data_IF_507964901074
#
_entry.id   IF_507964901074
#
_cell.length_a   1.000
_cell.length_b   1.000
_cell.length_c   1.000
_cell.angle_alpha   90.00
_cell.angle_beta   90.00
_cell.angle_gamma   90.00
#
_symmetry.space_group_name_H-M   'P 1'
#
loop_
_entity.id
_entity.type
_entity.pdbx_description
1 polymer ?
#
# COMPACT_ATOMS: atom_id res chain seq x y z
N UNK A 1 6.52 -4.30 16.73
CA UNK A 1 5.39 -3.11 15.92
C UNK A 1 3.94 -2.84 16.92
N UNK A 2 3.64 -1.45 17.17
CA UNK A 2 2.57 -1.25 17.56
C UNK A 2 1.42 -0.98 17.03
N UNK A 3 0.45 -2.29 16.35
CA UNK A 3 -0.75 -2.45 15.31
C UNK A 3 -1.90 -1.10 15.80
N UNK A 4 -1.51 -0.80 16.83
CA UNK A 4 -3.25 0.03 17.33
C UNK A 4 -2.96 1.80 16.25
N UNK A 5 -1.90 2.07 15.79
CA UNK A 5 -1.50 3.32 15.40
C UNK A 5 -1.23 3.77 13.97
N UNK A 6 -1.17 2.57 13.41
CA UNK A 6 -1.03 2.01 11.91
C UNK A 6 -2.24 1.45 11.36
N UNK A 7 -2.48 2.03 9.83
CA UNK A 7 -3.96 1.49 9.00
C UNK A 7 -2.86 0.02 8.54
N UNK A 8 -3.03 -1.20 8.42
CA UNK A 8 -2.31 -1.96 7.22
C UNK A 8 -3.01 -2.77 6.43
N UNK A 9 -3.35 -3.12 5.56
CA UNK A 9 -3.67 -3.50 4.77
C UNK A 9 -3.25 -4.90 3.71
N UNK A 10 -4.05 -5.51 2.95
CA UNK A 10 -2.85 -6.53 2.39
C UNK A 10 -2.79 -7.82 2.44
N UNK A 11 -2.07 -8.38 2.39
CA UNK A 11 -1.60 -9.77 2.88
C UNK A 11 -0.65 -10.17 3.81
N UNK A 12 0.00 -11.09 4.21
CA UNK A 12 1.00 -11.31 5.01
C UNK A 12 2.46 -11.48 3.81
N UNK A 13 3.43 -11.20 4.32
CA UNK A 13 4.71 -11.44 3.57
C UNK A 13 4.60 -12.98 3.15
N UNK A 14 4.04 -14.00 4.29
CA UNK A 14 4.76 -15.33 3.73
C UNK A 14 3.44 -15.57 2.43
N UNK A 15 2.00 -14.80 2.93
CA UNK A 15 1.24 -15.06 1.11
C UNK A 15 1.72 -14.58 0.50
N UNK A 16 2.28 -13.34 0.65
CA UNK A 16 2.82 -12.98 -0.84
C UNK A 16 4.14 -13.55 -1.75
N UNK A 17 4.89 -14.19 -0.68
CA UNK A 17 5.85 -15.40 -0.86
C UNK A 17 5.13 -16.18 -1.55
N UNK A 18 4.07 -16.90 -1.00
CA UNK A 18 3.35 -18.38 -1.49
C UNK A 18 3.04 -18.08 -2.72
N UNK A 19 2.45 -16.52 -3.13
CA UNK A 19 2.18 -16.46 -4.40
C UNK A 19 3.07 -16.67 -5.31
N UNK A 20 4.36 -15.70 -5.55
CA UNK A 20 5.59 -15.83 -5.92
C UNK A 20 5.94 -17.33 -6.22
N UNK A 21 5.65 -18.05 -5.37
CA UNK A 21 6.39 -19.67 -5.29
C UNK A 21 5.49 -20.37 -6.08
N UNK A 22 4.18 -20.13 -6.06
CA UNK A 22 3.16 -21.57 -6.79
C UNK A 22 3.34 -20.57 -8.10
N UNK A 23 3.26 -19.30 -8.34
CA UNK A 23 2.94 -18.68 -9.94
C UNK A 23 1.22 -18.62 -9.73
N UNK A 24 0.61 -18.51 -9.39
CA UNK A 24 -1.14 -18.37 -8.87
C UNK A 24 -1.26 -17.29 -8.72
N UNK A 25 -0.60 -15.82 -8.83
CA UNK A 25 -1.38 -14.51 -8.58
C UNK A 25 -1.39 -14.19 -10.28
N UNK A 26 -2.44 -13.53 -11.21
CA UNK A 26 -3.11 -13.18 -12.38
C UNK A 26 -3.88 -11.89 -12.24
N UNK A 27 -3.12 -10.77 -12.19
CA UNK A 27 -3.34 -10.02 -12.03
C UNK A 27 -4.72 -9.35 -13.53
N UNK A 28 -4.01 -9.97 -14.41
CA UNK A 28 -5.71 -10.11 -15.55
C UNK A 28 -6.99 -10.86 -15.37
N UNK A 29 -6.86 -11.97 -14.51
CA UNK A 29 -8.15 -12.70 -13.68
C UNK A 29 -8.81 -11.70 -13.02
N UNK A 30 -8.02 -10.71 -12.04
CA UNK A 30 -8.97 -9.68 -10.81
C UNK A 30 -9.12 -8.58 -11.90
N UNK A 31 -8.07 -8.11 -12.91
CA UNK A 31 -8.69 -7.16 -13.74
C UNK A 31 -10.33 -7.36 -14.50
N UNK A 32 -10.24 -8.47 -14.53
CA UNK A 32 -11.52 -9.23 -15.48
C UNK A 32 -12.66 -9.46 -14.64
N UNK A 33 -12.65 -10.21 -13.15
CA UNK A 33 -13.53 -10.32 -12.68
C UNK A 33 -14.36 -9.16 -11.47
N UNK A 34 -13.28 -8.05 -11.11
CA UNK A 34 -13.67 -7.56 -9.86
C UNK A 34 -14.40 -6.07 -11.17
N UNK A 35 -15.13 -6.14 -10.83
CA UNK A 35 -15.99 -4.60 -11.71
C UNK A 35 -15.07 -2.86 -11.46
N UNK A 36 -15.06 -3.29 -9.88
CA UNK A 36 -14.83 -1.60 -9.37
C UNK A 36 -13.02 -1.96 -9.75
N UNK A 37 -12.28 -2.62 -9.64
CA UNK A 37 -10.84 -2.61 -9.49
C UNK A 37 -10.47 -2.35 -11.37
N UNK A 38 -11.68 -3.13 -12.27
CA UNK A 38 -11.28 -2.97 -13.73
C UNK A 38 -11.45 -1.20 -13.90
N UNK A 39 -12.73 -0.37 -13.02
CA UNK A 39 -12.95 0.91 -13.63
C UNK A 39 -12.13 1.51 -12.49
N UNK A 40 -11.27 1.43 -11.57
CA UNK A 40 -9.86 1.97 -11.04
C UNK A 40 -8.74 2.17 -12.27
N UNK A 41 -8.75 1.02 -12.76
CA UNK A 41 -7.70 0.48 -13.56
C UNK A 41 -7.73 0.97 -14.89
N UNK A 42 -8.98 0.94 -15.54
CA UNK A 42 -9.83 1.89 -16.73
C UNK A 42 -9.04 3.39 -16.71
N UNK A 43 -9.82 3.93 -14.90
CA UNK A 43 -9.72 5.26 -15.08
C UNK A 43 -8.39 6.02 -15.44
N UNK A 44 -7.38 4.96 -14.93
CA UNK A 44 -5.76 5.58 -15.42
C UNK A 44 -5.42 6.36 -16.95
N UNK A 45 -6.34 5.53 -17.90
CA UNK A 45 -6.52 6.18 -19.67
C UNK A 45 -7.79 7.44 -19.83
N UNK A 46 -8.24 7.87 -18.45
CA UNK A 46 -9.21 8.56 -18.69
C UNK A 46 -8.52 9.65 -19.18
N UNK A 47 -9.77 10.63 -19.36
CA UNK A 47 -9.55 12.01 -20.19
C UNK A 47 -8.73 12.67 -19.28
N UNK A 48 -10.11 12.98 -18.15
CA UNK A 48 -9.11 13.55 -16.99
C UNK A 48 -7.95 13.31 -16.95
N UNK A 49 -7.40 12.13 -16.47
CA UNK A 49 -5.88 11.90 -16.39
C UNK A 49 -5.18 11.95 -17.44
N UNK A 50 -5.38 12.02 -18.50
CA UNK A 50 -4.77 12.37 -19.77
C UNK A 50 -4.58 14.13 -20.40
N UNK A 51 -5.50 14.49 -19.63
CA UNK A 51 -5.20 16.11 -20.05
C UNK A 51 -3.98 16.36 -18.18
N UNK A 52 -3.93 16.12 -17.85
CA UNK A 52 -2.55 16.34 -16.58
C UNK A 52 -1.34 15.63 -16.75
N UNK A 53 -1.32 14.40 -17.62
CA UNK A 53 -0.40 13.69 -17.49
C UNK A 53 -0.23 13.23 -19.30
N UNK A 54 0.93 12.14 -19.23
CA UNK A 54 1.20 12.15 -20.58
C UNK A 54 0.72 10.59 -20.64
N UNK A 55 -0.49 10.87 -21.52
CA UNK A 55 -1.19 9.80 -22.49
C UNK A 55 -0.29 8.20 -22.68
N UNK A 56 0.71 8.61 -23.04
CA UNK A 56 1.72 7.03 -23.37
C UNK A 56 2.10 6.59 -21.96
N UNK A 57 2.76 7.55 -21.08
CA UNK A 57 2.98 6.55 -20.05
C UNK A 57 1.88 6.03 -19.03
N UNK A 58 0.66 6.90 -18.53
CA UNK A 58 -0.68 6.49 -18.21
C UNK A 58 -1.19 5.58 -18.78
N UNK A 59 -0.83 4.51 -20.32
CA UNK A 59 -1.18 3.67 -21.14
C UNK A 59 -0.52 2.90 -20.52
N UNK A 60 1.13 2.62 -20.95
CA UNK A 60 2.44 1.61 -20.23
C UNK A 60 2.03 1.44 -18.44
N UNK A 61 1.44 2.55 -17.76
CA UNK A 61 1.42 2.04 -16.40
C UNK A 61 -0.13 0.95 -16.52
N UNK A 62 -1.32 1.56 -17.03
CA UNK A 62 -2.34 0.25 -17.15
C UNK A 62 -1.98 -0.85 -17.72
N UNK A 63 -0.75 -0.91 -18.48
CA UNK A 63 -0.58 -2.10 -19.01
C UNK A 63 0.39 -3.09 -18.33
N UNK A 64 0.74 -2.38 -17.60
CA UNK A 64 1.87 -2.84 -16.44
C UNK A 64 0.63 -3.43 -15.40
N UNK A 65 -0.27 -3.07 -15.06
CA UNK A 65 -1.16 -3.54 -13.91
C UNK A 65 -2.40 -4.60 -14.55
N UNK A 66 -2.58 -4.95 -15.82
CA UNK A 66 -3.07 -5.23 -16.08
C UNK A 66 -2.68 -6.88 -16.89
N UNK A 67 -0.99 -6.97 -16.77
CA UNK A 67 -0.47 -7.79 -17.47
C UNK A 67 0.66 -8.30 -16.60
N UNK A 68 1.32 -7.58 -15.56
CA UNK A 68 2.18 -7.96 -14.66
C UNK A 68 2.11 -8.09 -12.97
N UNK A 69 1.23 -6.72 -12.92
CA UNK A 69 1.22 -6.26 -11.76
C UNK A 69 2.21 -6.90 -10.58
N UNK A 70 3.59 -6.77 -10.74
CA UNK A 70 4.77 -7.18 -10.37
C UNK A 70 4.74 -7.10 -8.14
N UNK A 71 3.66 -6.29 -7.79
CA UNK A 71 3.88 -6.19 -6.34
C UNK A 71 2.06 -6.04 -5.91
N UNK A 72 1.49 -7.38 -6.53
CA UNK A 72 0.15 -7.94 -6.79
C UNK A 72 -1.08 -6.71 -6.14
N UNK A 73 -0.63 -5.32 -6.93
CA UNK A 73 -1.58 -4.12 -6.13
C UNK A 73 -3.01 -4.51 -6.67
N UNK A 74 -2.95 -5.09 -7.46
CA UNK A 74 -4.38 -5.25 -7.41
C UNK A 74 -4.87 -6.23 -6.77
N UNK A 75 -4.60 -7.28 -6.40
CA UNK A 75 -5.16 -8.16 -5.14
C UNK A 75 -5.18 -7.29 -3.34
N UNK A 76 -4.60 -6.59 -3.10
CA UNK A 76 -4.48 -5.23 -2.74
C UNK A 76 -5.75 -4.39 -2.39
N UNK A 77 -5.98 -3.98 -3.76
CA UNK A 77 -7.01 -2.93 -3.56
C UNK A 77 -8.00 -2.87 -2.90
N UNK A 78 -8.87 -3.49 -2.61
CA UNK A 78 -10.09 -4.21 -1.99
C UNK A 78 -9.78 -3.59 -0.50
N UNK A 79 -8.93 -4.79 0.03
CA UNK A 79 -7.90 -4.21 1.65
C UNK A 79 -7.71 -3.00 1.61
N UNK A 80 -7.18 -2.17 0.77
CA UNK A 80 -6.51 -0.63 0.72
C UNK A 80 -8.08 0.14 0.88
N UNK A 81 -8.71 0.17 -0.07
CA UNK A 81 -10.13 0.43 0.12
C UNK A 81 -10.86 0.86 1.56
N UNK A 82 -11.22 -0.47 1.82
CA UNK A 82 -11.78 -0.67 3.26
C UNK A 82 -11.31 -0.16 4.94
N UNK A 83 -9.61 -0.46 4.35
CA UNK A 83 -8.75 0.53 5.62
C UNK A 83 -8.78 1.77 5.11
N UNK A 84 -8.59 1.89 4.13
CA UNK A 84 -8.70 4.15 3.97
C UNK A 84 -10.05 4.48 4.59
N UNK A 85 -11.28 3.71 4.23
CA UNK A 85 -12.55 4.19 4.91
C UNK A 85 -12.53 4.35 5.97
N UNK A 86 -11.88 3.03 6.38
CA UNK A 86 -11.80 2.86 8.63
C UNK A 86 -10.81 3.89 9.06
N UNK A 87 -9.71 4.38 8.13
CA UNK A 87 -9.18 5.69 8.21
C UNK A 87 -9.73 7.04 8.42
N UNK A 88 -10.60 7.22 7.81
CA UNK A 88 -11.65 8.37 7.36
C UNK A 88 -12.09 8.79 8.47
N UNK A 89 -13.16 7.35 8.38
CA UNK A 89 -14.19 7.66 9.94
C UNK A 89 -13.38 7.14 11.16
N UNK A 90 -12.48 6.88 11.58
CA UNK A 90 -11.55 6.99 12.33
C UNK A 90 -11.19 8.66 13.16
N UNK A 91 -10.55 9.70 12.14
CA UNK A 91 -10.44 10.91 11.81
C UNK A 91 -11.75 11.35 12.40
N UNK A 92 -13.17 11.61 11.73
CA UNK A 92 -14.18 11.99 12.29
C UNK A 92 -14.04 11.98 13.69
N UNK A 93 -13.22 10.78 14.56
CA UNK A 93 -13.79 10.65 15.94
C UNK A 93 -12.03 11.60 17.09
N UNK A 94 -12.65 12.92 16.56
CA UNK A 94 -11.32 14.50 16.81
C UNK A 94 -10.36 13.52 17.98
N UNK A 95 -11.19 12.83 18.86
CA UNK A 95 -10.99 13.17 20.24
C UNK A 95 -10.15 11.32 20.85
N UNK A 96 -10.17 11.03 19.64
CA UNK A 96 -9.03 9.15 19.74
C UNK A 96 -8.38 9.32 19.08
N UNK A 97 -8.75 9.78 17.55
CA UNK A 97 -7.86 10.50 17.05
C UNK A 97 -6.42 11.20 17.27
N UNK A 98 -6.84 11.87 18.25
CA UNK A 98 -5.79 13.28 19.32
C UNK A 98 -5.20 12.05 19.96
N UNK A 99 -5.10 11.20 20.45
CA UNK A 99 -4.72 10.21 21.38
C UNK A 99 -3.77 9.27 20.51
N UNK A 100 -4.01 8.98 19.38
CA UNK A 100 -3.56 7.78 18.52
C UNK A 100 -2.16 8.88 18.38
N UNK A 101 -2.28 10.41 17.57
CA UNK A 101 -1.41 11.35 17.20
C UNK A 101 -0.38 11.40 18.29
N UNK A 102 -0.88 11.60 19.53
CA UNK A 102 0.22 11.96 20.94
C UNK A 102 0.89 10.63 20.70
N UNK A 103 0.37 9.61 20.98
CA UNK A 103 0.94 8.22 21.21
C UNK A 103 2.27 7.80 19.77
N UNK A 104 1.87 8.05 18.61
CA UNK A 104 2.96 8.41 17.65
C UNK A 104 3.97 9.15 17.87
N UNK A 105 3.96 10.35 18.39
CA UNK A 105 4.82 11.56 18.47
C UNK A 105 5.32 11.19 19.55
N UNK A 106 5.11 10.34 20.41
CA UNK A 106 5.71 10.37 22.33
C UNK A 106 6.72 9.04 21.43
N UNK A 107 6.26 8.00 20.62
CA UNK A 107 7.48 6.77 19.90
C UNK A 107 8.09 7.30 18.99
N UNK A 108 8.06 8.41 18.73
CA UNK A 108 8.59 8.77 17.10
C UNK A 108 10.41 8.74 17.44
N UNK A 109 10.64 8.78 18.50
CA UNK A 109 12.12 8.78 19.02
C UNK A 109 12.43 7.47 18.58
N UNK A 110 11.53 6.18 18.25
CA UNK A 110 12.01 4.92 17.80
C UNK A 110 12.34 4.75 16.14
N UNK A 111 12.25 6.38 15.40
CA UNK A 111 12.63 6.17 13.89
C UNK A 111 13.69 6.99 13.97
N UNK A 112 14.65 7.63 15.12
CA UNK A 112 15.32 8.55 14.75
C UNK A 112 16.94 7.28 14.39
N UNK A 113 16.94 8.43 13.25
CA UNK A 113 18.72 7.69 12.40
C UNK A 113 19.44 7.64 12.97
N UNK A 114 19.82 8.41 14.25
CA UNK A 114 20.72 8.16 15.38
C UNK A 114 20.66 6.84 15.78
N UNK A 115 19.35 6.34 16.20
CA UNK A 115 19.26 4.60 16.64
C UNK A 115 19.39 3.67 15.42
N UNK A 116 19.04 4.13 14.57
CA UNK A 116 18.88 3.31 13.27
C UNK A 116 20.57 3.28 12.71
N UNK A 117 21.61 4.25 13.23
CA UNK A 117 22.58 4.10 12.83
C UNK A 117 23.29 3.54 14.21
N UNK A 118 23.52 3.52 15.13
CA UNK A 118 23.63 2.80 16.51
C UNK A 118 23.36 0.90 16.19
N UNK A 119 21.59 0.88 15.95
CA UNK A 119 21.75 -0.60 15.61
C UNK A 119 22.60 -0.96 14.38
N UNK A 120 22.88 -0.27 13.23
CA UNK A 120 23.38 -0.81 11.89
C UNK A 120 25.28 -1.29 12.51
N UNK A 121 25.59 -0.20 13.17
CA UNK A 121 26.71 -0.25 13.89
C UNK A 121 26.71 -1.63 14.77
N UNK A 122 25.70 -1.91 15.52
CA UNK A 122 25.82 -2.92 16.38
C UNK A 122 25.42 -4.68 16.24
N UNK A 123 24.77 -4.12 15.18
CA UNK A 123 23.82 -5.38 14.38
C UNK A 123 25.02 -6.36 13.12
N UNK A 124 25.45 -5.10 12.16
CA UNK A 124 25.79 -5.52 10.54
C UNK A 124 27.64 -5.01 10.62
N UNK A 125 27.90 -3.66 10.76
CA UNK A 125 29.07 -3.46 11.27
C UNK A 125 30.16 -3.65 12.43
N UNK A 126 29.32 -3.95 13.70
CA UNK A 126 30.34 -4.74 15.07
C UNK A 126 31.77 -3.91 15.04
N UNK A 127 31.58 -1.92 14.77
CA UNK A 127 32.48 -0.92 14.77
C UNK A 127 32.96 -0.58 16.12
#
# INVERSE_FOLDING_TARGET
>A
MYKRQIYTFGESSEQVIAHYQNHDYISKKIYKQEPHIKQCVDFIVSKELCSIGSRKILRQLQQELINKDWFMTLLDLNAYIAEKDRCLADYEKHEEWTKKMLVNIAKAGFFSSDRTIAQYNQDIWKL
#
